data_IF_098058664474
#
_entry.id   IF_098058664474
#
_cell.length_a   1.000
_cell.length_b   1.000
_cell.length_c   1.000
_cell.angle_alpha   90.00
_cell.angle_beta   90.00
_cell.angle_gamma   90.00
#
_symmetry.space_group_name_H-M   'P 1'
#
loop_
_entity.id
_entity.type
_entity.pdbx_description
1 polymer ?
#
# COMPACT_ATOMS: atom_id res chain seq x y z
N UNK A 1 -22.63 0.62 -29.54
CA UNK A 1 -22.90 0.39 -27.86
C UNK A 1 -23.14 1.66 -27.90
N UNK A 2 -23.07 3.65 -29.01
CA UNK A 2 -23.15 4.03 -28.12
C UNK A 2 -24.23 4.83 -28.61
N UNK A 3 -25.47 4.29 -29.07
CA UNK A 3 -26.72 5.10 -29.46
C UNK A 3 -27.50 4.89 -28.39
N UNK A 4 -27.46 3.71 -27.10
CA UNK A 4 -28.21 3.66 -25.89
C UNK A 4 -27.67 4.75 -24.74
N UNK A 5 -26.16 5.22 -24.83
CA UNK A 5 -25.67 6.02 -23.76
C UNK A 5 -26.60 7.98 -24.48
N UNK A 6 -26.19 7.59 -25.72
CA UNK A 6 -26.57 9.30 -26.42
C UNK A 6 -28.32 9.27 -26.48
N UNK A 7 -29.01 8.82 -26.07
CA UNK A 7 -30.16 8.74 -25.85
C UNK A 7 -30.87 9.07 -24.51
N UNK A 8 -30.43 8.24 -23.11
CA UNK A 8 -30.42 8.31 -21.63
C UNK A 8 -30.01 9.93 -21.26
N UNK A 9 -31.24 10.39 -20.43
CA UNK A 9 -30.78 11.56 -19.82
C UNK A 9 -30.01 11.96 -19.13
N UNK A 10 -29.67 10.71 -18.36
CA UNK A 10 -28.55 10.42 -17.53
C UNK A 10 -27.88 9.14 -17.63
N UNK A 11 -26.02 9.34 -17.33
CA UNK A 11 -25.88 7.59 -17.51
C UNK A 11 -25.48 7.89 -15.88
N UNK A 12 -25.61 6.79 -15.18
CA UNK A 12 -24.81 6.76 -13.68
C UNK A 12 -23.99 5.38 -13.98
N UNK A 13 -23.10 6.13 -14.02
CA UNK A 13 -21.40 4.84 -13.55
C UNK A 13 -21.15 4.65 -12.16
N UNK A 14 -21.18 3.09 -11.62
CA UNK A 14 -20.79 2.84 -10.44
C UNK A 14 -19.75 2.71 -10.75
N UNK A 15 -18.51 2.76 -9.82
CA UNK A 15 -17.06 2.50 -9.94
C UNK A 15 -16.84 1.30 -8.70
N UNK A 16 -16.67 0.12 -8.73
CA UNK A 16 -16.42 -0.95 -7.62
C UNK A 16 -15.51 -0.35 -6.95
N UNK A 17 -15.23 -0.33 -5.80
CA UNK A 17 -14.75 0.20 -4.29
C UNK A 17 -13.40 0.40 -4.86
N UNK A 18 -12.63 -0.53 -5.41
CA UNK A 18 -11.27 -0.59 -6.13
C UNK A 18 -10.63 0.14 -7.26
N UNK A 19 -11.98 0.27 -7.67
CA UNK A 19 -11.51 1.47 -8.53
C UNK A 19 -11.60 3.05 -8.44
N UNK A 20 -12.48 3.02 -7.67
CA UNK A 20 -12.81 4.56 -6.90
C UNK A 20 -10.93 4.66 -6.02
N UNK A 21 -11.04 3.90 -5.22
CA UNK A 21 -9.46 3.51 -4.51
C UNK A 21 -8.25 4.38 -4.81
N UNK A 22 -8.23 3.22 -6.09
CA UNK A 22 -6.57 3.43 -7.23
C UNK A 22 -6.80 4.70 -8.22
N UNK A 23 -8.25 5.07 -7.63
CA UNK A 23 -8.40 6.24 -9.09
C UNK A 23 -8.60 6.04 -10.39
N UNK A 24 -9.29 4.76 -10.91
CA UNK A 24 -9.43 4.38 -12.36
C UNK A 24 -10.41 4.71 -12.60
N UNK A 25 -10.58 5.77 -13.77
CA UNK A 25 -11.64 5.79 -14.45
C UNK A 25 -12.41 4.93 -15.20
N UNK A 26 -13.89 4.58 -14.82
CA UNK A 26 -14.03 3.67 -15.39
C UNK A 26 -14.19 4.24 -17.22
N UNK A 27 -14.02 2.70 -18.02
CA UNK A 27 -14.42 3.46 -19.60
C UNK A 27 -15.54 3.56 -19.66
N UNK A 28 -16.76 3.25 -18.84
CA UNK A 28 -17.55 3.99 -19.31
C UNK A 28 -18.44 5.20 -19.42
N UNK A 29 -17.31 6.19 -18.26
CA UNK A 29 -16.79 7.31 -18.46
C UNK A 29 -16.66 8.36 -19.34
N UNK A 30 -15.57 7.80 -19.88
CA UNK A 30 -15.25 7.73 -21.59
C UNK A 30 -16.07 7.79 -22.91
N UNK A 31 -16.76 6.55 -22.34
CA UNK A 31 -18.27 6.01 -23.45
C UNK A 31 -19.36 7.33 -23.36
N UNK A 32 -19.69 7.85 -22.56
CA UNK A 32 -21.13 8.31 -22.50
C UNK A 32 -20.54 10.00 -22.52
N UNK A 33 -19.40 10.33 -22.45
CA UNK A 33 -18.84 11.63 -22.69
C UNK A 33 -18.79 11.75 -24.11
N UNK A 34 -17.60 10.69 -24.88
CA UNK A 34 -17.77 10.47 -26.01
C UNK A 34 -18.99 10.44 -27.02
N UNK A 35 -20.21 10.25 -26.37
CA UNK A 35 -21.37 9.96 -27.03
C UNK A 35 -22.14 10.85 -26.82
N UNK A 36 -21.53 12.47 -26.34
CA UNK A 36 -22.26 13.39 -25.80
C UNK A 36 -23.37 13.56 -24.71
N UNK A 37 -23.10 12.80 -23.86
CA UNK A 37 -23.86 11.86 -22.56
C UNK A 37 -23.08 12.87 -21.04
N UNK A 38 -23.85 12.74 -20.33
CA UNK A 38 -23.57 13.56 -19.11
C UNK A 38 -23.24 12.24 -17.89
N UNK A 39 -22.20 11.69 -18.18
CA UNK A 39 -22.30 10.75 -16.83
C UNK A 39 -22.39 11.23 -15.12
N UNK A 40 -22.79 10.90 -14.35
CA UNK A 40 -23.68 10.76 -12.86
C UNK A 40 -22.55 9.30 -12.35
N UNK A 41 -21.84 10.32 -11.60
CA UNK A 41 -20.50 9.16 -10.76
C UNK A 41 -20.09 9.25 -9.71
N UNK A 42 -20.07 8.64 -9.14
CA UNK A 42 -19.33 8.67 -7.37
C UNK A 42 -18.22 9.76 -7.73
N UNK A 43 -18.24 10.54 -6.47
CA UNK A 43 -16.67 11.40 -6.75
C UNK A 43 -15.11 10.78 -6.20
N UNK A 44 -14.04 11.04 -7.00
CA UNK A 44 -12.55 11.18 -6.53
C UNK A 44 -11.92 11.89 -6.90
N UNK A 45 -10.36 12.24 -6.45
CA UNK A 45 -9.78 13.11 -6.85
C UNK A 45 -9.56 13.16 -8.54
N UNK A 46 -9.03 11.58 -8.81
CA UNK A 46 -8.53 11.91 -10.53
C UNK A 46 -9.46 12.12 -11.68
N UNK A 47 -10.68 11.45 -11.16
CA UNK A 47 -12.17 11.94 -11.95
C UNK A 47 -12.28 13.40 -11.98
N UNK A 48 -12.05 14.03 -11.10
CA UNK A 48 -11.96 16.06 -10.58
C UNK A 48 -10.89 16.47 -11.63
N UNK A 49 -9.99 16.14 -12.00
CA UNK A 49 -8.60 16.41 -12.27
C UNK A 49 -8.44 16.23 -13.67
N UNK A 50 -9.52 14.81 -14.47
CA UNK A 50 -9.59 14.82 -15.70
C UNK A 50 -10.33 15.71 -16.30
N UNK A 51 -11.96 14.87 -15.78
CA UNK A 51 -12.57 15.36 -16.80
C UNK A 51 -13.79 16.94 -16.00
N UNK A 52 -13.37 17.44 -14.54
CA UNK A 52 -13.59 18.45 -14.31
C UNK A 52 -15.16 18.47 -14.29
N UNK A 53 -15.58 19.84 -14.68
CA UNK A 53 -16.94 20.31 -15.05
C UNK A 53 -17.68 19.27 -16.11
N UNK A 54 -17.03 18.35 -16.77
CA UNK A 54 -17.55 17.27 -17.33
C UNK A 54 -18.49 16.02 -17.44
N UNK A 55 -18.62 16.04 -15.75
CA UNK A 55 -18.89 15.01 -15.39
C UNK A 55 -19.82 15.58 -14.14
N UNK A 56 -21.11 15.32 -13.51
CA UNK A 56 -21.56 15.05 -12.17
C UNK A 56 -21.19 14.00 -11.32
N UNK A 57 -20.98 14.88 -10.14
CA UNK A 57 -21.00 13.72 -8.92
C UNK A 57 -21.30 13.83 -7.97
N UNK A 58 -21.55 12.80 -7.15
CA UNK A 58 -21.93 12.49 -6.10
C UNK A 58 -21.36 11.73 -4.75
N UNK A 59 -21.83 11.56 -3.40
CA UNK A 59 -20.95 10.83 -2.48
C UNK A 59 -22.20 10.21 -1.47
N UNK A 60 -23.43 10.35 -1.44
CA UNK A 60 -24.32 10.05 -0.41
C UNK A 60 -25.79 9.53 -1.39
N UNK A 61 -26.77 9.50 -0.89
CA UNK A 61 -28.30 9.72 -1.78
C UNK A 61 -28.52 10.98 -1.56
N UNK A 62 -28.19 12.34 -0.93
CA UNK A 62 -28.85 12.99 -1.58
C UNK A 62 -27.89 14.14 -2.83
N UNK A 63 -26.72 14.09 -2.50
CA UNK A 63 -26.21 14.42 -3.23
C UNK A 63 -26.14 14.11 -4.64
N UNK A 64 -26.43 12.59 -4.65
CA UNK A 64 -26.71 12.02 -5.99
C UNK A 64 -28.14 12.32 -6.74
N UNK A 65 -29.43 12.56 -6.64
CA UNK A 65 -30.60 13.62 -6.41
C UNK A 65 -30.41 13.90 -7.36
N UNK A 66 -29.39 15.53 -6.45
CA UNK A 66 -29.09 16.80 -7.05
C UNK A 66 -28.21 16.64 -8.52
N UNK A 67 -27.25 15.35 -8.53
CA UNK A 67 -26.18 15.54 -9.40
C UNK A 67 -27.06 14.79 -10.63
N UNK A 68 -28.06 14.04 -10.33
CA UNK A 68 -28.79 13.48 -11.17
C UNK A 68 -29.70 14.27 -12.10
N UNK A 69 -30.27 15.51 -11.36
CA UNK A 69 -31.15 16.13 -11.45
C UNK A 69 -30.52 17.28 -12.89
N UNK A 70 -29.23 17.66 -12.30
CA UNK A 70 -28.28 18.52 -13.32
C UNK A 70 -28.06 18.05 -14.35
N UNK A 71 -27.47 16.58 -14.34
CA UNK A 71 -27.03 16.25 -15.60
C UNK A 71 -28.10 16.04 -16.39
N UNK A 72 -29.48 16.00 -16.47
CA UNK A 72 -30.50 15.55 -16.97
C UNK A 72 -31.13 17.24 -17.85
N UNK A 73 -30.70 18.56 -16.68
CA UNK A 73 -30.72 19.68 -17.37
C UNK A 73 -30.03 19.98 -18.10
N UNK A 74 -28.80 19.84 -17.87
CA UNK A 74 -27.22 20.27 -18.63
C UNK A 74 -27.79 19.54 -20.22
N UNK A 75 -28.03 18.50 -20.06
CA UNK A 75 -28.31 17.36 -21.49
C UNK A 75 -29.33 18.27 -22.55
N UNK A 76 -30.53 19.38 -21.97
CA UNK A 76 -31.27 19.98 -22.45
C UNK A 76 -30.92 20.76 -22.85
N UNK A 77 -29.90 21.31 -22.27
CA UNK A 77 -29.26 23.07 -22.92
C UNK A 77 -28.12 22.80 -23.88
N UNK A 78 -27.28 21.89 -23.58
CA UNK A 78 -25.72 22.02 -23.92
C UNK A 78 -25.88 20.73 -25.64
N UNK A 79 -24.75 21.19 -26.68
CA UNK A 79 -24.76 20.64 -27.88
C UNK A 79 -23.49 19.22 -27.67
N UNK A 80 -22.78 18.85 -26.52
CA UNK A 80 -22.10 18.11 -26.30
C UNK A 80 -21.06 17.90 -27.08
N UNK A 81 -20.83 18.53 -27.94
CA UNK A 81 -19.74 18.19 -29.47
C UNK A 81 -18.36 18.42 -28.71
N UNK A 82 -17.99 19.84 -28.18
CA UNK A 82 -16.86 20.28 -28.09
C UNK A 82 -16.37 19.32 -27.19
N UNK A 83 -17.17 18.23 -25.72
CA UNK A 83 -16.56 17.45 -24.78
C UNK A 83 -16.15 15.88 -25.28
N UNK A 84 -17.37 15.90 -26.22
CA UNK A 84 -17.48 14.65 -27.12
C UNK A 84 -15.69 14.73 -28.14
N UNK A 85 -15.70 15.86 -28.42
CA UNK A 85 -14.57 15.97 -29.36
C UNK A 85 -13.23 15.67 -28.42
N UNK A 86 -13.13 16.49 -27.59
CA UNK A 86 -11.94 16.17 -26.72
C UNK A 86 -11.34 14.91 -26.04
N UNK A 87 -12.47 14.27 -25.85
CA UNK A 87 -12.28 12.37 -25.39
C UNK A 87 -12.03 12.09 -26.44
N UNK A 88 -12.94 11.85 -27.71
CA UNK A 88 -12.46 11.38 -29.29
C UNK A 88 -11.46 11.35 -29.44
N UNK A 89 -10.66 12.74 -29.29
CA UNK A 89 -9.35 13.22 -29.92
C UNK A 89 -7.89 12.84 -28.92
N UNK A 90 -8.30 12.09 -28.01
CA UNK A 90 -6.90 12.17 -26.38
C UNK A 90 -7.03 10.94 -25.97
N UNK A 91 -8.51 9.95 -26.19
CA UNK A 91 -8.69 8.90 -24.78
C UNK A 91 -9.22 7.51 -25.90
N UNK A 92 -8.98 7.77 -26.95
CA UNK A 92 -9.49 6.26 -28.16
C UNK A 92 -9.00 4.90 -27.64
N UNK A 93 -9.97 3.66 -27.68
CA UNK A 93 -9.45 2.73 -26.95
C UNK A 93 -8.11 1.96 -27.98
N UNK A 94 -7.65 2.64 -28.82
CA UNK A 94 -6.30 2.03 -29.15
C UNK A 94 -5.31 3.31 -28.79
N UNK A 95 -5.46 4.39 -28.42
CA UNK A 95 -4.25 5.05 -27.56
C UNK A 95 -3.89 4.26 -26.27
N UNK A 96 -5.54 4.13 -25.63
CA UNK A 96 -5.03 3.77 -24.53
C UNK A 96 -4.74 2.35 -24.36
N UNK A 97 -4.82 1.71 -25.61
CA UNK A 97 -4.32 0.60 -25.33
C UNK A 97 -2.58 0.14 -25.81
N UNK A 98 -2.32 1.22 -26.61
CA UNK A 98 -1.02 1.78 -26.97
C UNK A 98 0.02 1.98 -25.62
N UNK A 99 -0.94 2.98 -24.80
CA UNK A 99 -0.07 3.49 -23.61
C UNK A 99 -0.24 1.89 -22.62
N UNK A 100 -1.18 1.14 -22.69
CA UNK A 100 -0.99 0.15 -21.82
C UNK A 100 0.45 -1.17 -21.83
N UNK A 101 -0.07 -1.27 -23.20
CA UNK A 101 0.91 -1.74 -24.17
C UNK A 101 2.57 -1.55 -24.04
N UNK A 102 2.91 -0.13 -23.55
CA UNK A 102 3.59 0.28 -23.00
C UNK A 102 4.43 -0.01 -21.69
N UNK A 103 3.24 0.08 -20.88
CA UNK A 103 3.45 0.11 -19.68
C UNK A 103 3.96 -1.60 -19.26
N UNK A 104 3.32 -2.64 -19.83
CA UNK A 104 3.43 -3.99 -19.98
C UNK A 104 5.34 -3.91 -20.36
N UNK A 105 5.16 -3.66 -21.44
CA UNK A 105 6.71 -3.70 -21.80
C UNK A 105 7.69 -3.19 -20.79
N UNK A 106 7.71 -2.17 -20.62
CA UNK A 106 8.31 -1.60 -19.28
C UNK A 106 8.46 -2.26 -18.09
N UNK A 107 7.44 -3.01 -17.64
CA UNK A 107 7.26 -3.88 -16.45
C UNK A 107 7.91 -5.32 -16.51
N UNK A 108 8.27 -5.60 -17.91
CA UNK A 108 9.07 -6.50 -18.52
C UNK A 108 10.38 -6.73 -18.95
N UNK A 109 10.62 -5.40 -18.71
CA UNK A 109 12.11 -4.96 -19.26
C UNK A 109 12.86 -5.40 -20.03
N UNK A 110 11.62 -5.65 -21.13
CA UNK A 110 11.94 -5.64 -22.60
C UNK A 110 11.56 -4.11 -23.51
N UNK A 111 13.00 -3.73 -24.13
CA UNK A 111 12.40 -2.60 -24.92
C UNK A 111 11.38 -2.24 -25.76
N UNK A 112 10.24 -1.69 -25.45
CA UNK A 112 9.19 -1.37 -26.43
C UNK A 112 10.04 -0.78 -27.85
N UNK A 113 9.13 -0.49 -28.77
CA UNK A 113 10.30 0.18 -29.73
C UNK A 113 9.48 1.59 -29.56
N UNK A 114 10.97 2.28 -29.69
CA UNK A 114 11.05 3.75 -28.93
C UNK A 114 10.23 4.67 -28.95
N UNK A 115 9.70 4.62 -27.89
CA UNK A 115 8.91 6.12 -27.53
C UNK A 115 9.69 6.89 -26.38
N UNK A 116 9.83 8.13 -26.45
CA UNK A 116 10.42 9.05 -25.91
C UNK A 116 10.25 9.60 -24.23
N UNK A 117 9.81 8.07 -23.57
CA UNK A 117 8.99 8.32 -22.04
C UNK A 117 10.12 7.98 -20.77
N UNK A 118 11.18 7.57 -21.01
CA UNK A 118 11.96 7.92 -19.83
C UNK A 118 12.10 9.01 -19.34
N UNK A 119 11.82 10.54 -20.07
CA UNK A 119 12.29 11.52 -19.90
C UNK A 119 11.31 12.62 -18.68
N UNK A 120 10.67 11.53 -18.14
CA UNK A 120 9.41 11.90 -17.62
C UNK A 120 9.12 11.55 -15.87
N UNK A 121 9.74 10.21 -16.03
CA UNK A 121 9.83 9.54 -14.56
C UNK A 121 10.98 9.81 -13.37
N UNK A 122 10.58 10.04 -12.06
CA UNK A 122 11.26 10.40 -11.19
C UNK A 122 12.19 8.82 -10.44
N UNK A 123 13.39 8.76 -10.58
CA UNK A 123 14.23 7.87 -10.52
C UNK A 123 14.68 8.49 -8.48
N UNK A 124 14.56 7.65 -7.91
CA UNK A 124 15.12 7.73 -6.61
C UNK A 124 15.73 6.03 -6.12
N UNK A 125 17.09 6.98 -6.04
CA UNK A 125 17.69 5.67 -4.81
C UNK A 125 17.55 5.62 -3.37
N UNK A 126 17.27 4.76 -2.84
CA UNK A 126 17.47 3.96 -1.48
C UNK A 126 18.39 3.54 -1.08
N UNK A 127 19.33 4.19 -0.25
CA UNK A 127 20.41 3.48 0.51
C UNK A 127 19.96 2.01 1.35
N UNK A 128 20.31 0.73 0.87
CA UNK A 128 20.81 -0.30 0.96
C UNK A 128 22.22 -1.07 1.40
N UNK A 129 22.22 -1.27 3.19
CA UNK A 129 23.24 -2.19 3.62
C UNK A 129 23.96 -3.33 3.01
N UNK A 130 24.86 -2.84 2.63
CA UNK A 130 26.28 -3.82 1.94
C UNK A 130 26.10 -5.43 2.37
N UNK A 131 26.11 -5.85 3.67
CA UNK A 131 25.46 -7.15 3.80
C UNK A 131 23.56 -7.32 4.05
N UNK A 132 23.67 -6.40 3.51
CA UNK A 132 21.86 -6.68 3.47
C UNK A 132 21.74 -8.25 2.26
N UNK A 133 20.66 -8.87 2.06
CA UNK A 133 20.73 -10.18 1.48
C UNK A 133 20.05 -9.05 -0.34
N UNK A 134 20.58 -9.14 -1.40
CA UNK A 134 20.72 -8.07 -2.29
C UNK A 134 19.52 -9.04 -3.10
N UNK A 135 19.08 -10.17 -3.25
CA UNK A 135 17.20 -10.43 -3.46
C UNK A 135 16.34 -10.59 -2.32
N UNK A 136 16.80 -10.13 -1.38
CA UNK A 136 15.45 -9.42 -0.14
C UNK A 136 15.57 -8.22 -0.51
N UNK A 137 13.67 -8.06 -0.33
CA UNK A 137 13.38 -6.56 -0.36
C UNK A 137 12.67 -6.68 1.07
N UNK A 138 13.06 -6.89 1.99
CA UNK A 138 12.58 -6.67 3.23
C UNK A 138 13.36 -6.15 4.29
N UNK A 139 13.31 -4.62 4.21
CA UNK A 139 13.54 -3.83 5.45
C UNK A 139 12.41 -2.55 5.36
N UNK A 140 11.64 -3.52 6.49
CA UNK A 140 10.71 -2.38 6.54
C UNK A 140 10.84 -1.03 6.87
N UNK A 141 12.19 -0.57 7.60
CA UNK A 141 12.46 0.65 7.72
C UNK A 141 12.23 1.52 6.46
N UNK A 142 12.04 1.75 5.43
CA UNK A 142 11.62 2.50 4.82
C UNK A 142 10.60 2.39 3.59
N UNK A 143 9.35 1.04 4.00
CA UNK A 143 8.30 1.20 3.33
C UNK A 143 7.14 2.33 3.66
N UNK A 144 7.57 3.11 5.16
CA UNK A 144 6.54 3.87 5.44
C UNK A 144 7.23 5.12 4.35
N UNK A 145 8.42 5.22 3.79
CA UNK A 145 8.33 6.10 2.80
C UNK A 145 8.27 5.65 1.48
N UNK A 146 9.06 4.58 0.62
CA UNK A 146 8.56 3.63 -0.28
C UNK A 146 7.10 3.71 -0.81
N UNK A 147 6.23 3.36 0.13
CA UNK A 147 4.82 2.96 -0.31
C UNK A 147 4.22 4.03 -0.33
N UNK A 148 4.26 5.30 0.16
CA UNK A 148 3.41 6.29 -0.42
C UNK A 148 4.40 7.19 -1.53
N UNK A 149 5.51 6.76 -2.06
CA UNK A 149 6.17 6.98 -3.41
C UNK A 149 5.67 6.52 -4.49
N UNK A 150 5.36 4.90 -4.57
CA UNK A 150 4.72 3.75 -5.25
C UNK A 150 3.49 3.41 -5.25
N UNK A 151 3.08 3.69 -4.45
CA UNK A 151 1.83 3.46 -4.28
C UNK A 151 0.98 3.40 -6.04
N UNK A 152 0.24 2.07 -6.51
CA UNK A 152 -0.49 2.44 -7.32
C UNK A 152 -1.23 3.45 -7.98
N UNK A 153 -0.62 4.69 -8.07
CA UNK A 153 -1.26 5.81 -8.49
C UNK A 153 -1.20 6.10 -10.12
N UNK A 154 -2.72 6.11 -11.14
CA UNK A 154 -1.94 6.31 -12.68
C UNK A 154 -1.20 7.25 -12.44
N UNK A 155 -0.66 8.03 -11.66
CA UNK A 155 0.69 9.09 -11.56
C UNK A 155 1.69 8.74 -11.08
N UNK A 156 1.91 7.69 -10.53
CA UNK A 156 3.24 7.24 -10.22
C UNK A 156 4.76 7.13 -11.39
N UNK A 157 4.59 8.07 -11.86
CA UNK A 157 5.85 7.96 -12.33
C UNK A 157 7.27 7.84 -11.87
N UNK A 158 7.16 7.79 -10.11
CA UNK A 158 8.56 7.10 -9.50
C UNK A 158 9.43 5.95 -9.62
N UNK A 159 10.18 5.83 -10.24
CA UNK A 159 11.36 4.28 -10.41
C UNK A 159 12.27 3.92 -8.76
N UNK A 160 11.98 3.24 -8.03
CA UNK A 160 13.06 3.19 -6.77
C UNK A 160 14.19 2.32 -7.11
N UNK A 161 14.94 2.23 -6.71
CA UNK A 161 16.39 2.17 -7.09
C UNK A 161 16.91 1.68 -5.59
N UNK A 162 18.01 0.37 -5.66
CA UNK A 162 19.11 0.46 -4.58
C UNK A 162 19.92 1.15 -4.64
N UNK A 163 20.77 1.41 -3.53
CA UNK A 163 22.08 2.07 -3.91
C UNK A 163 22.96 1.34 -2.49
N UNK A 164 23.95 0.77 -3.27
CA UNK A 164 24.51 -0.27 -1.88
C UNK A 164 26.20 0.59 -1.53
N UNK A 165 26.37 0.83 -0.40
CA UNK A 165 28.23 1.30 -0.60
C UNK A 165 29.24 0.82 -1.18
N UNK A 166 29.85 2.02 -2.47
CA UNK A 166 30.96 1.91 -3.28
C UNK A 166 29.78 1.89 -4.95
N UNK A 167 28.77 1.74 -5.06
CA UNK A 167 27.82 1.89 -6.37
C UNK A 167 27.83 3.60 -6.89
N UNK A 168 28.05 3.49 -7.87
CA UNK A 168 27.96 4.68 -8.49
C UNK A 168 26.55 5.20 -8.72
N UNK A 169 26.25 6.98 -7.83
CA UNK A 169 24.89 7.51 -7.75
C UNK A 169 24.21 7.32 -9.17
N UNK A 170 23.13 6.86 -8.79
CA UNK A 170 21.98 6.26 -9.61
C UNK A 170 20.76 6.95 -9.16
N UNK A 171 19.72 7.45 -10.34
CA UNK A 171 18.36 8.24 -10.09
C UNK A 171 19.07 9.94 -9.86
N UNK A 172 18.02 10.34 -9.13
CA UNK A 172 17.79 12.09 -9.07
C UNK A 172 17.96 12.40 -7.42
N UNK A 173 17.67 11.48 -6.78
CA UNK A 173 18.09 11.90 -5.37
C UNK A 173 17.98 10.91 -4.78
N UNK A 174 19.00 10.41 -3.13
CA UNK A 174 19.27 9.60 -2.23
C UNK A 174 17.95 9.74 -1.14
N UNK A 175 17.50 8.58 -0.65
CA UNK A 175 16.75 8.03 0.55
C UNK A 175 17.44 7.40 1.10
N UNK A 176 17.73 7.53 2.68
CA UNK A 176 18.56 7.38 3.73
C UNK A 176 17.84 6.91 5.25
N UNK A 177 17.54 5.48 5.32
CA UNK A 177 17.29 5.36 7.29
C UNK A 177 18.35 5.39 7.83
N UNK A 178 17.62 6.07 9.24
CA UNK A 178 18.24 6.50 10.12
C UNK A 178 19.01 5.15 11.33
N UNK A 179 18.22 4.30 11.09
CA UNK A 179 18.76 2.71 11.27
C UNK A 179 19.76 2.14 10.32
N UNK A 180 20.52 2.55 9.46
CA UNK A 180 21.59 2.30 8.24
C UNK A 180 22.67 3.23 8.58
N UNK A 181 22.55 4.20 9.33
CA UNK A 181 23.95 5.57 9.11
C UNK A 181 24.90 4.85 9.62
N UNK A 182 24.85 3.87 10.91
CA UNK A 182 26.26 3.51 11.18
C UNK A 182 26.89 2.21 10.41
N UNK A 183 25.90 2.09 9.05
CA UNK A 183 26.47 0.60 8.26
C UNK A 183 27.88 1.10 7.77
N UNK A 184 28.87 0.62 7.91
CA UNK A 184 30.13 0.57 6.76
C UNK A 184 29.86 0.98 5.43
N UNK A 185 30.10 2.11 4.97
CA UNK A 185 30.40 2.81 3.64
C UNK A 185 29.04 3.87 3.55
N UNK A 186 28.24 4.00 4.38
CA UNK A 186 27.21 4.57 4.24
C UNK A 186 27.82 6.20 3.94
N UNK A 187 28.44 6.73 5.10
CA UNK A 187 29.07 8.24 4.68
C UNK A 187 29.56 8.28 2.96
N UNK A 188 29.81 7.45 2.75
CA UNK A 188 31.13 7.27 1.51
C UNK A 188 29.76 7.81 0.63
N UNK A 189 28.81 6.71 0.75
CA UNK A 189 27.64 6.85 -0.31
C UNK A 189 26.87 7.98 -0.32
N UNK A 190 26.69 8.61 1.08
CA UNK A 190 26.19 10.15 1.16
C UNK A 190 27.23 11.23 0.55
N UNK A 191 28.26 11.14 1.03
CA UNK A 191 29.17 11.53 0.16
C UNK A 191 29.08 11.75 -1.36
N UNK A 192 29.19 10.91 -1.35
CA UNK A 192 29.27 10.78 -3.09
C UNK A 192 27.63 11.08 -4.03
N UNK A 193 26.91 10.83 -3.53
CA UNK A 193 25.74 12.18 -3.75
C UNK A 193 25.68 13.24 -3.59
N UNK A 194 26.41 13.64 -2.64
CA UNK A 194 26.33 14.97 -2.66
C UNK A 194 27.33 15.85 -3.50
N UNK A 195 28.67 15.05 -3.44
CA UNK A 195 29.65 15.08 -4.43
C UNK A 195 28.73 15.37 -6.01
N UNK A 196 28.28 14.29 -6.38
CA UNK A 196 27.33 14.42 -7.85
C UNK A 196 26.02 15.76 -8.06
N UNK A 197 25.69 16.14 -6.86
CA UNK A 197 25.14 17.41 -6.66
C UNK A 197 23.33 17.02 -6.33
N UNK A 198 23.33 15.85 -6.15
CA UNK A 198 22.27 15.14 -5.90
C UNK A 198 21.57 15.20 -4.33
N UNK A 199 20.35 15.74 -4.29
CA UNK A 199 20.09 15.77 -2.46
C UNK A 199 19.81 14.54 -2.10
N UNK A 200 20.00 14.37 -0.73
CA UNK A 200 20.17 13.38 0.18
C UNK A 200 18.76 13.64 1.18
N UNK A 201 18.12 12.75 1.60
CA UNK A 201 16.92 12.64 1.59
C UNK A 201 16.90 11.56 3.41
N UNK A 202 16.50 12.07 4.93
CA UNK A 202 17.10 11.35 5.91
C UNK A 202 15.62 10.84 6.22
N UNK A 203 15.17 9.53 6.37
CA UNK A 203 13.99 8.78 7.21
C UNK A 203 14.61 8.93 8.37
N UNK A 204 14.05 9.60 9.62
CA UNK A 204 14.27 9.48 10.83
C UNK A 204 13.79 8.95 11.80
N UNK A 205 13.59 7.37 12.31
CA UNK A 205 13.05 6.84 12.85
C UNK A 205 13.43 6.36 14.30
N UNK A 206 14.54 6.30 14.51
CA UNK A 206 15.02 6.59 15.83
C UNK A 206 16.13 7.65 16.32
N UNK A 207 16.08 8.17 17.54
CA UNK A 207 16.96 9.52 18.16
C UNK A 207 18.10 9.36 17.71
N UNK A 208 18.10 11.04 16.63
CA UNK A 208 19.81 11.10 16.27
C UNK A 208 20.00 12.35 17.33
N UNK A 209 21.36 12.54 17.57
CA UNK A 209 22.28 13.98 17.86
C UNK A 209 22.69 14.27 16.88
N UNK A 210 21.96 15.31 16.42
CA UNK A 210 23.01 15.91 15.24
C UNK A 210 22.42 17.12 14.67
N UNK A 211 22.72 18.36 13.96
CA UNK A 211 22.66 18.93 13.04
C UNK A 211 22.05 18.47 11.40
N UNK A 212 22.61 17.66 11.18
CA UNK A 212 22.56 16.45 10.39
C UNK A 212 23.10 17.15 8.68
N UNK A 213 23.94 18.28 8.53
CA UNK A 213 23.97 19.28 7.48
C UNK A 213 24.35 18.82 6.21
N UNK A 214 24.06 17.38 6.18
CA UNK A 214 24.09 16.36 4.66
C UNK A 214 23.11 16.33 3.99
N UNK A 215 22.05 16.56 4.94
CA UNK A 215 20.47 16.04 4.56
C UNK A 215 19.46 17.08 4.14
N UNK A 216 19.40 16.96 2.90
CA UNK A 216 18.44 18.44 2.70
C UNK A 216 16.99 18.45 3.19
N UNK A 217 16.85 17.38 3.37
CA UNK A 217 15.30 17.34 4.36
C UNK A 217 15.89 16.03 5.20
N UNK A 218 15.03 16.01 6.42
CA UNK A 218 14.69 14.63 7.26
C UNK A 218 13.22 14.37 7.05
N UNK A 219 12.63 13.55 6.96
CA UNK A 219 11.25 13.09 7.08
C UNK A 219 11.30 12.67 8.57
N UNK A 220 10.51 12.20 9.62
CA UNK A 220 10.51 11.81 10.56
C UNK A 220 8.68 11.72 11.30
N UNK A 221 8.26 10.74 11.73
CA UNK A 221 6.88 10.57 12.49
C UNK A 221 6.96 11.44 13.89
N UNK A 222 8.22 11.76 13.99
CA UNK A 222 8.02 12.40 15.41
C UNK A 222 9.15 13.47 15.21
N UNK A 223 9.43 14.89 15.34
CA UNK A 223 10.66 15.78 15.39
C UNK A 223 11.09 15.51 16.80
N UNK A 224 10.74 15.51 17.98
CA UNK A 224 11.69 14.62 19.24
C UNK A 224 13.00 13.55 18.86
N UNK A 225 12.62 13.28 17.40
CA UNK A 225 13.56 12.35 17.32
C UNK A 225 14.93 12.66 16.69
N UNK A 226 15.03 14.13 16.29
CA UNK A 226 15.56 15.03 15.66
C UNK A 226 15.60 16.39 16.59
N UNK A 227 16.08 16.54 17.68
CA UNK A 227 15.68 17.77 17.97
C UNK A 227 16.74 18.80 17.91
N UNK A 228 17.63 18.56 17.39
CA UNK A 228 19.21 19.58 16.85
C UNK A 228 18.98 19.49 15.38
N UNK A 229 17.91 19.43 14.61
CA UNK A 229 17.60 19.78 13.39
C UNK A 229 16.81 20.91 13.35
N UNK A 230 17.38 21.79 12.33
CA UNK A 230 16.31 23.28 11.67
C UNK A 230 14.83 22.87 11.25
N UNK A 231 14.16 23.29 12.08
CA UNK A 231 12.66 23.02 11.83
C UNK A 231 11.84 23.23 10.15
N UNK A 232 12.74 24.19 9.60
CA UNK A 232 12.33 24.23 8.43
C UNK A 232 13.03 23.11 7.52
N UNK A 233 14.18 22.01 8.04
CA UNK A 233 14.33 21.19 7.41
C UNK A 233 14.02 19.79 7.64
N UNK A 234 13.03 19.80 8.89
CA UNK A 234 11.96 19.05 9.53
C UNK A 234 10.94 18.19 8.66
N UNK A 235 10.37 17.61 7.95
CA UNK A 235 8.81 17.11 7.66
C UNK A 235 8.20 15.80 8.40
N UNK A 236 7.05 16.33 8.98
CA UNK A 236 6.40 15.03 9.55
C UNK A 236 6.18 14.39 8.91
N UNK A 237 6.10 13.55 8.42
CA UNK A 237 5.78 12.17 8.17
C UNK A 237 5.10 11.25 8.60
N UNK A 238 3.90 10.65 9.37
CA UNK A 238 3.70 9.61 10.18
C UNK A 238 3.78 8.48 9.03
N UNK A 239 3.68 7.61 9.97
CA UNK A 239 3.99 6.54 9.85
C UNK A 239 2.18 5.88 8.72
N UNK A 240 2.44 5.82 7.60
CA UNK A 240 1.32 5.87 6.61
C UNK A 240 1.84 4.20 5.77
N UNK A 241 1.25 3.84 5.31
CA UNK A 241 1.47 2.36 4.40
C UNK A 241 -0.27 3.44 3.31
N UNK A 242 0.08 2.33 2.48
CA UNK A 242 -1.16 2.71 1.71
C UNK A 242 -2.64 1.29 1.99
N UNK A 243 -3.20 1.86 2.21
CA UNK A 243 -4.37 0.46 3.03
C UNK A 243 -4.62 0.05 1.91
N UNK A 244 -4.85 0.76 0.84
CA UNK A 244 -5.53 -0.25 -0.64
C UNK A 244 -4.50 -1.42 -1.03
N UNK A 245 -3.64 -0.88 -1.07
CA UNK A 245 -2.40 -2.55 -1.32
C UNK A 245 -2.65 -4.13 -0.40
N UNK A 246 -3.92 -3.34 1.04
CA UNK A 246 -3.84 -4.24 1.62
C UNK A 246 -5.52 -4.84 1.99
N UNK A 247 -6.29 -3.78 0.99
CA UNK A 247 -7.38 -4.11 1.20
C UNK A 247 -8.10 -5.09 0.63
N UNK A 248 -9.11 -5.79 0.72
CA UNK A 248 -9.72 -7.42 0.07
C UNK A 248 -11.33 -6.40 -0.53
N UNK A 249 -10.72 -6.00 -1.75
CA UNK A 249 -11.83 -5.89 -2.26
C UNK A 249 -13.28 -6.34 -3.13
N UNK A 250 -12.72 -7.80 -3.06
CA UNK A 250 -13.30 -9.38 -3.53
C UNK A 250 -13.82 -9.86 -2.03
N UNK A 251 -14.76 -10.01 -1.39
CA UNK A 251 -15.36 -10.89 -0.85
C UNK A 251 -14.96 -11.89 -0.36
N UNK A 252 -14.64 -13.04 0.37
CA UNK A 252 -13.66 -13.50 1.01
C UNK A 252 -14.84 -15.00 0.63
N UNK A 253 -14.32 -16.20 0.18
CA UNK A 253 -15.10 -17.78 0.10
C UNK A 253 -15.22 -17.42 1.41
N UNK A 254 -16.72 -18.18 1.72
CA UNK A 254 -16.54 -19.37 3.13
C UNK A 254 -15.45 -20.06 3.68
N UNK A 255 -15.00 -20.02 4.85
CA UNK A 255 -14.58 -20.83 5.65
C UNK A 255 -13.93 -22.29 4.60
N UNK A 256 -13.05 -22.68 4.30
CA UNK A 256 -12.76 -23.83 3.96
C UNK A 256 -13.03 -24.65 5.72
N UNK A 257 -13.80 -26.09 5.25
CA UNK A 257 -14.17 -27.11 6.45
C UNK A 257 -12.48 -27.55 7.07
N UNK A 258 -12.66 -27.06 8.12
CA UNK A 258 -10.90 -28.41 8.81
C UNK A 258 -10.55 -27.78 10.39
N UNK A 259 -8.98 -27.56 10.22
CA UNK A 259 -8.57 -27.36 11.97
C UNK A 259 -8.38 -25.92 11.69
N UNK A 260 -8.48 -25.34 13.16
CA UNK A 260 -8.87 -23.18 12.97
C UNK A 260 -7.30 -23.14 12.50
N UNK A 261 -7.06 -22.33 11.21
CA UNK A 261 -5.95 -21.84 10.60
C UNK A 261 -5.40 -20.25 11.59
N UNK A 262 -4.38 -21.00 11.91
CA UNK A 262 -3.76 -19.48 13.04
C UNK A 262 -2.39 -18.81 12.43
N UNK A 263 -2.95 -17.15 11.71
CA UNK A 263 -1.55 -17.09 11.15
C UNK A 263 -0.83 -16.26 12.27
N UNK A 264 0.89 -15.96 12.00
CA UNK A 264 1.33 -15.50 12.35
C UNK A 264 2.48 -14.52 11.26
N UNK A 265 2.22 -13.20 11.49
CA UNK A 265 3.56 -12.85 10.70
C UNK A 265 4.73 -12.69 11.26
N UNK A 266 5.76 -13.59 11.08
CA UNK A 266 7.11 -13.24 11.78
C UNK A 266 7.79 -12.58 10.93
N UNK A 267 7.46 -12.50 9.66
CA UNK A 267 8.46 -11.48 8.87
C UNK A 267 7.96 -10.28 9.40
N UNK A 268 6.88 -9.82 9.60
CA UNK A 268 6.69 -7.82 10.35
C UNK A 268 6.99 -8.41 11.94
N UNK A 269 6.43 -9.30 12.37
CA UNK A 269 6.96 -9.17 14.05
C UNK A 269 8.39 -9.71 14.88
N UNK A 270 9.02 -10.14 13.70
CA UNK A 270 10.47 -10.94 14.20
C UNK A 270 9.95 -11.66 14.09
N UNK A 271 11.21 -13.18 14.78
CA UNK A 271 11.58 -14.40 14.87
C UNK A 271 11.18 -14.37 16.26
N UNK A 272 11.50 -13.69 17.25
CA UNK A 272 11.06 -13.57 18.93
C UNK A 272 9.88 -13.73 18.69
N UNK A 273 8.78 -13.00 18.16
CA UNK A 273 7.51 -13.04 18.44
C UNK A 273 6.58 -14.45 17.96
N UNK A 274 6.99 -15.14 17.56
CA UNK A 274 6.56 -16.73 17.27
C UNK A 274 7.53 -17.74 18.45
N UNK A 275 9.09 -17.06 18.94
CA UNK A 275 9.14 -18.11 20.30
C UNK A 275 8.56 -17.75 21.66
N UNK A 276 7.98 -16.40 21.63
CA UNK A 276 7.24 -15.71 22.84
C UNK A 276 6.28 -16.90 23.06
N UNK A 277 5.62 -16.80 21.63
CA UNK A 277 4.04 -18.02 22.29
C UNK A 277 4.57 -19.08 21.51
N UNK A 278 5.63 -19.90 21.48
CA UNK A 278 5.75 -21.54 21.08
C UNK A 278 5.48 -22.12 22.28
N UNK A 279 6.04 -21.97 23.37
CA UNK A 279 5.48 -23.06 24.39
C UNK A 279 4.03 -22.54 25.29
N UNK A 280 3.40 -21.95 24.98
CA UNK A 280 1.69 -21.58 24.88
C UNK A 280 0.74 -22.46 23.89
N UNK A 281 1.47 -22.75 22.89
CA UNK A 281 0.52 -23.05 21.51
C UNK A 281 1.13 -24.64 21.44
N UNK A 282 2.05 -25.20 21.96
CA UNK A 282 2.22 -26.87 22.46
C UNK A 282 1.59 -26.83 23.44
N UNK A 283 1.49 -26.30 24.82
CA UNK A 283 0.77 -26.56 25.19
C UNK A 283 -1.00 -26.87 25.24
N UNK A 284 -1.16 -25.38 24.39
CA UNK A 284 -2.68 -26.08 23.97
C UNK A 284 -2.74 -27.07 22.79
N UNK A 285 -1.61 -27.28 21.94
CA UNK A 285 -2.05 -28.30 21.66
C UNK A 285 -2.28 -29.90 21.96
N UNK A 286 -1.52 -29.68 22.86
CA UNK A 286 -1.47 -31.06 23.98
C UNK A 286 -3.09 -31.15 24.13
N UNK A 287 -3.64 -30.10 24.45
CA UNK A 287 -5.14 -29.75 25.15
C UNK A 287 -6.01 -29.99 23.90
N UNK A 288 -5.78 -29.78 22.73
CA UNK A 288 -7.00 -29.87 21.34
C UNK A 288 -6.64 -30.80 20.15
N UNK A 289 -5.38 -31.23 20.25
CA UNK A 289 -5.07 -31.77 19.21
C UNK A 289 -4.72 -31.14 17.98
N UNK A 290 -4.89 -31.52 16.76
CA UNK A 290 -4.84 -31.41 15.58
C UNK A 290 -6.08 -30.18 15.17
N UNK A 291 -6.93 -29.81 15.70
CA UNK A 291 -7.80 -29.11 15.29
C UNK A 291 -7.51 -27.19 15.44
N UNK A 292 -6.26 -27.31 15.88
CA UNK A 292 -5.40 -26.04 14.69
C UNK A 292 -4.35 -26.42 14.22
N UNK A 293 -3.83 -25.77 13.45
CA UNK A 293 -2.43 -25.41 12.66
C UNK A 293 -2.01 -23.71 12.50
N UNK A 294 -0.86 -23.48 12.67
CA UNK A 294 -0.26 -22.05 12.71
C UNK A 294 0.18 -22.18 11.16
N UNK A 295 -0.42 -20.86 10.12
CA UNK A 295 0.61 -20.47 9.32
C UNK A 295 1.76 -19.50 9.48
N UNK A 296 2.88 -19.45 9.57
CA UNK A 296 4.03 -18.61 9.36
C UNK A 296 4.20 -18.45 8.34
N UNK A 297 4.58 -16.97 8.60
CA UNK A 297 5.73 -16.23 7.27
C UNK A 297 6.58 -16.03 7.98
N UNK A 298 7.44 -16.26 6.84
CA UNK A 298 9.20 -16.30 8.16
C UNK A 298 10.03 -16.28 6.90
N UNK A 299 11.50 -15.80 7.08
CA UNK A 299 12.48 -16.21 6.28
C UNK A 299 13.11 -17.64 6.13
N UNK A 300 13.00 -18.08 7.85
CA UNK A 300 13.54 -19.55 8.47
C UNK A 300 12.44 -20.20 8.74
N UNK A 301 12.71 -21.64 8.36
CA UNK A 301 11.42 -22.27 8.73
C UNK A 301 11.69 -22.83 9.72
N UNK A 302 10.70 -22.76 10.95
CA UNK A 302 11.15 -24.22 12.03
C UNK A 302 11.31 -25.57 12.07
N UNK A 303 12.40 -26.26 12.32
CA UNK A 303 12.27 -27.62 12.37
C UNK A 303 11.95 -28.20 13.29
N UNK A 304 11.12 -29.21 12.79
CA UNK A 304 10.60 -30.05 14.04
C UNK A 304 9.17 -29.92 14.66
N UNK A 305 8.65 -28.70 13.53
CA UNK A 305 6.97 -28.53 14.11
C UNK A 305 6.24 -28.78 13.07
N UNK A 306 5.73 -30.11 12.88
CA UNK A 306 4.44 -30.31 11.84
C UNK A 306 3.25 -29.87 11.72
N UNK A 307 2.77 -28.96 12.89
CA UNK A 307 1.56 -28.09 12.57
C UNK A 307 1.66 -26.99 11.96
N UNK A 308 3.04 -26.45 12.05
CA UNK A 308 3.53 -25.47 11.80
C UNK A 308 3.34 -25.05 10.00
N UNK A 309 2.85 -24.61 9.32
CA UNK A 309 2.98 -24.48 7.50
C UNK A 309 3.68 -23.07 7.86
N UNK A 310 5.13 -23.59 7.23
CA UNK A 310 5.66 -22.22 6.80
C UNK A 310 5.50 -21.49 5.48
N UNK A 311 5.57 -20.09 5.17
CA UNK A 311 5.90 -19.72 3.82
C UNK A 311 6.95 -19.08 4.21
N UNK A 312 8.09 -19.04 3.52
CA UNK A 312 9.50 -18.81 2.78
C UNK A 312 8.67 -17.31 1.97
N UNK A 313 9.25 -16.25 2.37
CA UNK A 313 9.07 -15.16 1.01
C UNK A 313 9.86 -15.82 -0.47
N UNK A 314 9.34 -15.00 -1.65
CA UNK A 314 10.08 -15.23 -2.44
C UNK A 314 11.30 -14.01 -2.83
N UNK A 315 12.32 -14.65 -3.32
CA UNK A 315 13.58 -13.83 -3.32
C UNK A 315 13.40 -12.89 -4.52
N UNK A 316 12.14 -13.26 -5.31
CA UNK A 316 12.26 -12.32 -6.60
C UNK A 316 11.06 -11.20 -6.40
N UNK A 317 10.86 -10.66 -4.91
CA UNK A 317 9.86 -9.64 -4.98
C UNK A 317 10.43 -8.29 -5.14
N UNK A 318 10.05 -7.26 -5.49
CA UNK A 318 10.84 -6.17 -6.33
C UNK A 318 10.26 -5.15 -5.82
N UNK A 319 8.89 -4.94 -4.80
CA UNK A 319 8.52 -3.95 -3.79
C UNK A 319 6.92 -4.56 -2.67
N UNK A 320 6.88 -3.43 -2.17
CA UNK A 320 5.70 -3.38 -1.30
C UNK A 320 4.51 -3.85 -1.32
N UNK A 321 3.98 -3.48 -2.60
CA UNK A 321 2.91 -4.15 -3.46
C UNK A 321 3.04 -5.27 -3.00
N UNK A 322 3.59 -5.74 -4.10
CA UNK A 322 4.07 -7.21 -4.21
C UNK A 322 3.95 -7.91 -3.15
N UNK A 323 4.98 -7.78 -2.17
CA UNK A 323 5.02 -8.49 -0.56
C UNK A 323 3.37 -8.20 0.45
N UNK A 324 2.84 -7.17 -0.13
CA UNK A 324 1.63 -6.37 0.85
C UNK A 324 0.66 -8.00 -0.11
N UNK A 325 0.87 -7.95 -1.53
CA UNK A 325 -0.52 -8.89 -2.18
C UNK A 325 0.08 -10.60 -1.80
N UNK A 326 1.08 -10.67 -1.66
CA UNK A 326 1.89 -12.05 -1.54
C UNK A 326 1.35 -12.68 0.31
N UNK A 327 2.21 -11.65 0.90
CA UNK A 327 1.24 -11.74 2.10
C UNK A 327 -0.22 -12.12 2.64
N UNK A 328 -1.18 -11.02 2.04
CA UNK A 328 -2.33 -11.15 1.92
C UNK A 328 -3.19 -12.37 1.28
N UNK A 329 -2.27 -13.01 0.19
CA UNK A 329 -2.92 -14.47 -0.22
C UNK A 329 -2.41 -15.79 0.69
N UNK A 330 -1.65 -15.35 1.06
CA UNK A 330 -1.40 -16.46 2.44
C UNK A 330 -2.37 -16.30 3.51
N UNK A 331 -1.96 -15.39 4.11
CA UNK A 331 -3.46 -15.31 5.52
C UNK A 331 -4.76 -15.52 4.99
N UNK A 332 -5.09 -15.11 3.65
CA UNK A 332 -6.62 -15.11 3.42
C UNK A 332 -6.68 -16.37 3.71
N UNK A 333 -6.09 -17.71 3.59
CA UNK A 333 -6.61 -19.11 4.34
C UNK A 333 -6.88 -19.16 5.51
N UNK A 334 -6.76 -18.01 6.31
CA UNK A 334 -6.25 -18.36 7.94
C UNK A 334 -8.11 -17.51 8.08
N UNK A 335 -7.87 -18.45 9.29
CA UNK A 335 -9.37 -18.01 10.18
C UNK A 335 -9.42 -16.95 11.58
N UNK A 336 -7.73 -16.93 11.57
CA UNK A 336 -7.53 -16.08 13.04
C UNK A 336 -6.03 -15.54 13.05
N UNK A 337 -5.67 -14.69 13.61
CA UNK A 337 -4.11 -14.22 13.67
C UNK A 337 -3.82 -13.96 15.27
N UNK A 338 -2.21 -13.64 15.61
CA UNK A 338 -1.57 -13.33 16.54
C UNK A 338 -1.08 -11.99 16.28
N UNK A 339 -0.85 -11.33 17.10
CA UNK A 339 -0.70 -9.90 17.36
C UNK A 339 0.29 -10.07 18.81
N UNK A 340 1.91 -9.64 18.58
CA UNK A 340 2.54 -10.04 19.12
C UNK A 340 3.30 -9.64 19.71
N UNK A 341 3.26 -8.63 20.75
CA UNK A 341 4.27 -7.52 20.91
C UNK A 341 5.46 -8.12 21.91
N UNK A 342 6.41 -7.86 21.50
CA UNK A 342 7.92 -8.26 22.00
C UNK A 342 8.42 -7.04 22.19
N UNK A 343 8.39 -5.84 22.45
CA UNK A 343 8.62 -4.32 22.72
C UNK A 343 9.39 -3.91 21.46
N UNK A 344 8.28 -4.48 20.15
CA UNK A 344 8.97 -3.89 18.76
C UNK A 344 8.59 -2.33 18.59
N UNK A 345 8.93 -1.48 18.07
CA UNK A 345 8.48 0.00 17.37
C UNK A 345 6.96 -0.16 17.21
N UNK A 346 6.36 1.07 17.63
CA UNK A 346 4.81 0.96 17.56
C UNK A 346 4.75 0.36 16.17
N UNK A 347 5.06 1.11 15.21
CA UNK A 347 5.32 0.79 13.76
C UNK A 347 5.00 -0.67 13.41
N UNK A 348 6.08 -1.48 13.39
CA UNK A 348 5.65 -2.59 13.67
C UNK A 348 4.29 -3.53 13.49
N UNK A 349 4.12 -3.13 14.89
CA UNK A 349 2.62 -3.28 14.99
C UNK A 349 1.79 -2.86 14.65
N UNK A 350 1.46 -1.77 14.41
CA UNK A 350 0.58 -0.78 13.21
C UNK A 350 0.52 -1.68 12.20
N UNK A 351 2.09 -2.08 11.01
CA UNK A 351 1.79 -2.64 9.92
C UNK A 351 0.99 -3.71 10.52
N UNK A 352 1.47 -4.72 11.14
CA UNK A 352 1.03 -5.92 11.79
C UNK A 352 -0.70 -5.95 11.93
N UNK A 353 -1.25 -4.81 12.45
CA UNK A 353 -2.62 -4.59 12.93
C UNK A 353 -3.23 -4.72 11.43
N UNK A 354 -2.14 -3.54 10.47
CA UNK A 354 -3.33 -3.01 8.81
C UNK A 354 -3.10 -4.36 8.18
N UNK A 355 -2.00 -5.36 8.18
CA UNK A 355 -2.25 -6.70 7.69
C UNK A 355 -3.40 -7.87 8.30
N UNK A 356 -3.65 -7.71 9.34
CA UNK A 356 -4.95 -8.62 9.90
C UNK A 356 -6.15 -7.94 9.62
N UNK A 357 -6.18 -6.71 9.69
CA UNK A 357 -7.61 -5.85 9.34
C UNK A 357 -7.72 -6.24 7.75
N UNK A 358 -6.50 -6.31 7.02
CA UNK A 358 -6.89 -6.64 5.29
C UNK A 358 -7.03 -8.02 5.08
N UNK A 359 -7.02 -9.08 5.99
CA UNK A 359 -7.22 -10.32 5.76
C UNK A 359 -8.31 -10.38 6.51
N UNK A 360 -9.28 -9.45 6.94
CA UNK A 360 -10.36 -9.79 7.99
C UNK A 360 -10.49 -10.72 9.18
N UNK A 361 -9.18 -11.44 9.22
CA UNK A 361 -8.99 -11.71 10.44
C UNK A 361 -9.09 -11.18 11.95
N UNK A 362 -9.77 -12.24 13.42
CA UNK A 362 -9.96 -11.53 14.61
C UNK A 362 -8.24 -12.04 14.93
N UNK A 363 -7.62 -10.41 15.17
CA UNK A 363 -6.72 -10.64 15.87
C UNK A 363 -6.69 -10.86 17.26
N UNK A 364 -5.62 -11.79 17.76
CA UNK A 364 -5.62 -11.86 19.37
C UNK A 364 -4.29 -10.82 19.77
N UNK A 365 -4.24 -9.95 20.92
CA UNK A 365 -3.46 -9.76 21.47
C UNK A 365 -2.42 -10.00 21.95
N UNK A 366 -1.60 -10.72 22.00
CA UNK A 366 -0.78 -11.49 22.92
C UNK A 366 -0.31 -10.86 24.15
N UNK A 367 -0.68 -10.62 25.45
CA UNK A 367 -0.60 -10.22 25.99
C UNK A 367 0.66 -11.39 26.95
N UNK A 368 0.89 -10.73 28.55
CA UNK A 368 1.39 -11.47 29.69
C UNK A 368 0.16 -11.98 30.23
N UNK A 369 -0.95 -11.89 30.16
CA UNK A 369 -1.88 -12.24 31.29
C UNK A 369 -2.59 -13.78 30.45
N UNK A 370 -2.40 -14.15 29.64
CA UNK A 370 -2.54 -15.10 28.99
C UNK A 370 -4.19 -15.44 28.33
N UNK A 371 -4.52 -14.20 28.76
CA UNK A 371 -6.10 -13.93 28.05
C UNK A 371 -6.42 -14.62 26.58
N UNK A 372 -5.91 -14.20 25.49
CA UNK A 372 -5.64 -14.71 24.40
C UNK A 372 -5.64 -16.30 24.23
N UNK A 373 -5.44 -17.26 25.23
CA UNK A 373 -4.75 -18.35 25.05
C UNK A 373 -6.47 -18.93 25.40
N UNK A 374 -7.17 -18.45 26.49
CA UNK A 374 -8.60 -18.82 26.55
C UNK A 374 -9.66 -18.58 24.92
N UNK A 375 -9.29 -17.38 24.72
CA UNK A 375 -9.45 -16.87 23.37
C UNK A 375 -9.43 -17.92 22.38
N UNK A 376 -8.08 -18.02 21.71
CA UNK A 376 -7.88 -19.07 21.02
C UNK A 376 -8.57 -20.13 21.39
N UNK A 377 -8.49 -21.02 22.22
CA UNK A 377 -9.44 -22.31 21.97
C UNK A 377 -10.63 -22.00 22.12
N UNK A 378 -11.23 -20.89 22.64
CA UNK A 378 -12.82 -20.60 22.56
C UNK A 378 -12.93 -20.50 20.55
N UNK A 379 -12.13 -19.71 20.26
CA UNK A 379 -12.46 -19.77 18.78
C UNK A 379 -11.85 -21.25 18.15
N UNK A 380 -11.24 -21.86 18.61
CA UNK A 380 -11.04 -23.60 18.12
C UNK A 380 -12.27 -24.20 18.19
N UNK A 381 -13.18 -23.96 19.52
CA UNK A 381 -13.93 -24.56 20.08
C UNK A 381 -15.77 -24.18 19.17
N UNK A 382 -15.72 -23.64 19.23
CA UNK A 382 -17.02 -22.78 18.84
C UNK A 382 -17.44 -22.22 17.49
N UNK A 383 -17.68 -22.40 16.47
CA UNK A 383 -17.38 -21.91 15.51
C UNK A 383 -18.26 -20.93 14.75
N UNK A 384 -19.74 -20.66 16.14
CA UNK A 384 -20.26 -19.46 15.96
C UNK A 384 -19.80 -18.37 16.57
N UNK A 385 -18.84 -18.90 17.35
CA UNK A 385 -17.75 -17.30 17.81
C UNK A 385 -16.92 -17.35 17.10
N UNK A 386 -16.35 -18.19 16.13
CA UNK A 386 -15.42 -17.90 15.45
C UNK A 386 -15.94 -16.63 14.06
N UNK A 387 -17.01 -17.21 13.68
CA UNK A 387 -18.20 -16.08 12.82
C UNK A 387 -18.22 -14.89 13.31
N UNK A 388 -18.84 -14.84 14.22
CA UNK A 388 -19.19 -13.78 15.09
C UNK A 388 -17.63 -13.04 15.06
N UNK A 389 -16.63 -13.59 15.67
CA UNK A 389 -15.05 -12.89 15.48
C UNK A 389 -14.56 -12.12 14.25
N UNK A 390 -15.24 -12.84 13.30
CA UNK A 390 -14.61 -12.81 12.02
C UNK A 390 -15.24 -11.25 11.44
N UNK A 391 -16.41 -11.41 11.57
CA UNK A 391 -17.56 -10.44 11.51
C UNK A 391 -17.74 -8.86 11.96
N UNK A 392 -16.92 -9.30 12.98
CA UNK A 392 -16.38 -7.55 13.50
C UNK A 392 -14.84 -7.40 13.21
N UNK A 393 -14.21 -8.33 12.95
CA UNK A 393 -13.03 -7.91 12.91
C UNK A 393 -13.60 -7.33 11.00
N UNK A 394 -14.61 -7.49 10.38
CA UNK A 394 -14.77 -7.12 8.74
C UNK A 394 -15.40 -5.58 9.53
N UNK A 395 -15.94 -5.14 10.58
CA UNK A 395 -16.38 -4.00 10.74
C UNK A 395 -15.32 -3.00 11.01
N UNK A 396 -14.86 -3.90 11.66
CA UNK A 396 -13.19 -2.63 12.13
C UNK A 396 -12.08 -2.37 10.76
N UNK A 397 -12.14 -3.64 10.10
CA UNK A 397 -11.64 -3.02 8.54
C UNK A 397 -12.14 -1.68 7.92
N UNK A 398 -12.98 -2.10 7.75
CA UNK A 398 -14.06 -0.76 6.97
C UNK A 398 -13.62 0.73 7.67
N UNK A 399 -13.67 0.91 9.21
CA UNK A 399 -13.45 1.81 9.60
C UNK A 399 -12.27 2.61 9.55
N UNK A 400 -11.10 1.51 9.89
CA UNK A 400 -10.09 1.44 9.89
C UNK A 400 -9.35 2.09 8.47
N UNK A 401 -10.08 2.17 7.36
CA UNK A 401 -9.28 2.60 6.09
C UNK A 401 -9.57 4.09 5.82
N UNK A 402 -10.69 4.20 6.61
CA UNK A 402 -11.55 5.83 6.43
C UNK A 402 -10.34 6.85 6.70
N UNK A 403 -9.35 6.40 7.50
CA UNK A 403 -8.67 7.21 8.05
C UNK A 403 -7.07 7.64 7.75
N UNK A 404 -6.79 6.84 6.82
CA UNK A 404 -5.29 6.81 6.26
C UNK A 404 -4.89 8.23 4.89
N UNK A 405 -3.42 8.76 5.55
CA UNK A 405 -3.42 9.77 4.76
C UNK A 405 -2.14 9.43 3.82
N UNK A 406 -2.12 8.54 3.22
CA UNK A 406 -0.99 8.01 2.18
C UNK A 406 -0.66 8.90 1.62
N UNK A 407 -1.59 9.24 0.40
CA UNK A 407 -1.60 10.23 -0.52
C UNK A 407 -1.07 11.52 -0.06
N UNK A 408 -1.34 12.29 1.15
CA UNK A 408 -0.47 13.53 1.55
C UNK A 408 0.75 13.42 1.77
N UNK A 409 1.32 12.60 2.04
CA UNK A 409 2.15 11.79 2.33
C UNK A 409 3.33 11.89 1.21
N UNK A 410 3.04 11.04 0.30
CA UNK A 410 3.29 10.92 -0.99
C UNK A 410 3.53 12.35 -2.24
N UNK A 411 2.57 13.12 -1.82
CA UNK A 411 2.50 14.32 -2.38
C UNK A 411 3.79 15.04 -1.64
N UNK A 412 3.95 15.27 -0.46
CA UNK A 412 4.40 16.38 0.52
C UNK A 412 5.87 16.16 -0.53
N UNK A 413 6.33 14.15 0.03
CA UNK A 413 7.44 13.91 -0.63
C UNK A 413 7.98 14.03 -1.95
N UNK A 414 7.11 14.13 -2.63
CA UNK A 414 7.76 14.47 -4.37
C UNK A 414 8.00 15.54 -4.55
N UNK A 415 6.81 16.74 -3.83
CA UNK A 415 7.15 18.08 -4.38
C UNK A 415 8.58 18.14 -3.69
N UNK A 416 9.80 17.83 -2.61
CA UNK A 416 10.46 17.77 -1.92
C UNK A 416 11.36 17.25 -2.65
N UNK A 417 11.25 16.13 -3.45
CA UNK A 417 11.80 15.59 -4.07
C UNK A 417 12.48 16.61 -5.35
N UNK A 418 11.28 17.06 -6.03
CA UNK A 418 10.95 17.44 -7.53
C UNK A 418 11.62 18.99 -6.88
N UNK A 419 11.68 19.92 -5.86
CA UNK A 419 12.46 21.09 -5.91
C UNK A 419 11.00 21.77 -6.21
N UNK A 420 9.38 21.76 -6.53
CA UNK A 420 8.06 22.23 -7.18
C UNK A 420 7.99 22.70 -5.36
N UNK A 421 7.56 23.75 -5.13
CA UNK A 421 7.32 25.06 -3.82
C UNK A 421 5.54 24.74 -4.02
#
# INVERSE_FOLDING_TARGET
MGDGNASAGAVLNDHWESMRDFGYISNRVYDVIASGGIPVTDTFPELEREFGDLVETFTDSDTFRRAAARAVARRREDAGFDRALHVLNHHTLDERAERILELVWDFMGVPAPATDDDAGAVHIAVARRADADPLAWPDDRLNRIVCPLTSDLPESRVRVHDAAPGSAPTGSALIVSSADLDTPGMDDLIAAYRQAGRPVFLDATTPLDGDLPWADRVWTPDPALVPNVASDRVEVIPDALDPRLWRTYRRPSSRTPGPVRVFLDALTLGTDAFEAVLPHLEALRSKVGDSFVVVMLTREAPSGLPWVETHPISPDFAGPAQTARWIRDKGRPCDAALLVDTGLPERRMKLARMQTVAMELPALEVGADGAWIAELERLIADPDHLAARAMEARKAADSLWEGFRCREAGSLMLRAILGSS
#
